data_IF_824373631118
#
_entry.id   IF_824373631118
#
_cell.length_a   1.000
_cell.length_b   1.000
_cell.length_c   1.000
_cell.angle_alpha   90.00
_cell.angle_beta   90.00
_cell.angle_gamma   90.00
#
_symmetry.space_group_name_H-M   'P 1'
#
loop_
_entity.id
_entity.type
_entity.pdbx_description
1 polymer ?
#
# COMPACT_ATOMS: atom_id res chain seq x y z
N UNK A 1 7.34 -0.63 -16.64
CA UNK A 1 7.43 -2.32 -16.07
C UNK A 1 7.24 -2.85 -14.73
N UNK A 2 6.28 -3.84 -14.35
CA UNK A 2 6.16 -4.03 -12.93
C UNK A 2 7.03 -5.31 -12.67
N UNK A 3 7.83 -5.68 -10.95
CA UNK A 3 8.30 -6.95 -10.77
C UNK A 3 7.59 -7.08 -9.48
N UNK A 4 8.42 -7.82 -8.60
CA UNK A 4 7.95 -7.86 -7.41
C UNK A 4 9.53 -7.29 -6.56
N UNK A 5 9.11 -6.71 -5.47
CA UNK A 5 9.96 -6.20 -4.79
C UNK A 5 10.89 -7.31 -4.19
N UNK A 6 12.09 -6.52 -4.45
CA UNK A 6 13.35 -7.19 -3.77
C UNK A 6 14.30 -7.03 -2.76
N UNK A 7 15.20 -7.82 -2.20
CA UNK A 7 16.05 -6.79 -0.47
C UNK A 7 16.71 -5.87 -1.46
N UNK A 8 17.21 -5.54 -2.38
CA UNK A 8 17.92 -4.43 -3.06
C UNK A 8 17.14 -3.32 -2.58
N UNK A 9 15.21 -3.52 -2.96
CA UNK A 9 14.89 -2.65 -2.86
C UNK A 9 14.00 -1.61 -1.94
N UNK A 10 14.58 -1.94 -0.74
CA UNK A 10 14.80 -1.83 0.61
C UNK A 10 14.38 -0.47 1.06
N UNK A 11 15.93 0.61 0.90
CA UNK A 11 16.15 1.44 0.94
C UNK A 11 15.11 2.91 -0.11
N UNK A 12 14.79 2.38 -1.52
CA UNK A 12 13.93 3.38 -2.10
C UNK A 12 12.68 3.09 -1.56
N UNK A 13 12.07 2.02 -1.13
CA UNK A 13 10.93 1.71 -1.12
C UNK A 13 10.58 2.25 0.76
N UNK A 14 11.45 2.63 1.18
CA UNK A 14 11.68 3.56 2.27
C UNK A 14 11.45 5.17 2.72
N UNK A 15 12.24 5.45 1.40
CA UNK A 15 12.60 6.71 1.05
C UNK A 15 11.04 7.51 0.29
N UNK A 16 10.77 6.82 -0.82
CA UNK A 16 9.08 7.02 -1.08
C UNK A 16 8.25 6.79 0.31
N UNK A 17 7.82 5.63 0.96
CA UNK A 17 6.69 5.69 2.57
C UNK A 17 7.07 6.72 3.20
N UNK A 18 8.38 6.96 3.45
CA UNK A 18 8.98 8.45 4.15
C UNK A 18 8.57 9.77 3.70
N UNK A 19 8.77 9.73 2.43
CA UNK A 19 7.82 10.82 1.77
C UNK A 19 6.59 10.95 1.62
N UNK A 20 6.12 10.15 1.64
CA UNK A 20 4.35 9.79 1.65
C UNK A 20 3.93 10.54 3.07
N UNK A 21 4.36 9.41 4.10
CA UNK A 21 4.29 10.07 5.69
C UNK A 21 4.41 11.52 6.03
N UNK A 22 5.30 12.31 5.38
CA UNK A 22 5.83 13.14 5.36
C UNK A 22 6.75 13.02 6.86
N UNK A 23 7.67 12.14 6.87
CA UNK A 23 8.82 12.70 8.02
C UNK A 23 9.39 11.16 8.39
N UNK A 24 10.54 11.04 8.92
CA UNK A 24 11.65 10.03 8.87
C UNK A 24 10.96 9.02 9.51
N UNK A 25 10.99 7.89 9.22
CA UNK A 25 10.70 6.50 9.92
C UNK A 25 11.84 5.87 10.87
N UNK A 26 11.85 5.13 11.71
CA UNK A 26 13.03 4.37 11.85
C UNK A 26 13.69 3.68 11.01
N UNK A 27 14.57 3.64 10.45
CA UNK A 27 15.07 2.68 9.09
C UNK A 27 15.38 1.29 9.97
N UNK A 28 16.01 1.17 10.76
CA UNK A 28 16.64 -0.38 11.60
C UNK A 28 15.18 -1.00 11.40
N UNK A 29 14.07 -0.31 12.10
CA UNK A 29 12.86 -0.92 12.10
C UNK A 29 12.35 -1.23 11.18
N UNK A 30 12.64 -0.47 10.20
CA UNK A 30 11.34 -0.85 8.80
C UNK A 30 12.62 -1.95 7.70
N UNK A 31 13.78 -1.83 7.95
CA UNK A 31 14.05 -2.57 7.25
C UNK A 31 13.68 -3.99 7.66
N UNK A 32 14.39 -4.01 8.77
CA UNK A 32 13.67 -5.64 9.90
C UNK A 32 12.32 -5.99 9.15
N UNK A 33 11.25 -5.15 9.33
CA UNK A 33 10.07 -5.49 8.90
C UNK A 33 9.78 -5.62 7.29
N UNK A 34 10.77 -5.12 6.23
CA UNK A 34 10.60 -5.35 5.29
C UNK A 34 11.27 -6.81 4.79
N UNK A 35 12.52 -6.99 5.37
CA UNK A 35 13.06 -8.33 5.23
C UNK A 35 12.04 -9.31 5.64
N UNK A 36 11.51 -9.33 6.98
CA UNK A 36 10.32 -10.43 7.12
C UNK A 36 9.29 -10.36 6.54
N UNK A 37 8.90 -9.70 5.77
CA UNK A 37 8.08 -9.22 4.67
C UNK A 37 8.39 -10.36 3.39
N UNK A 38 9.70 -10.16 3.33
CA UNK A 38 9.63 -10.53 1.90
C UNK A 38 9.82 -12.11 1.97
N UNK A 39 9.92 -12.92 2.94
CA UNK A 39 9.88 -14.18 3.56
C UNK A 39 8.51 -14.93 3.44
N UNK A 40 7.39 -13.76 3.40
CA UNK A 40 6.10 -14.73 3.85
C UNK A 40 5.56 -14.59 2.50
N UNK A 41 4.86 -15.63 2.70
CA UNK A 41 3.77 -16.17 1.17
C UNK A 41 2.50 -15.09 1.29
N UNK A 42 2.16 -14.25 1.80
CA UNK A 42 0.96 -14.31 2.06
C UNK A 42 0.93 -12.25 1.77
N UNK A 43 2.24 -12.09 1.51
CA UNK A 43 2.71 -10.54 1.09
C UNK A 43 3.17 -10.57 -0.46
N UNK A 44 2.90 -9.28 -0.49
CA UNK A 44 3.30 -9.41 -2.34
C UNK A 44 3.59 -7.90 -2.50
N UNK A 45 4.94 -7.26 -2.60
CA UNK A 45 4.95 -6.07 -2.86
C UNK A 45 5.53 -5.52 -4.74
N UNK A 46 4.18 -4.92 -4.99
CA UNK A 46 4.67 -4.72 -6.12
C UNK A 46 5.63 -3.09 -6.67
N UNK A 47 6.11 -3.33 -7.41
CA UNK A 47 7.18 -2.56 -7.71
C UNK A 47 7.23 -2.09 -9.16
N UNK A 48 6.90 -0.70 -10.00
CA UNK A 48 6.85 -0.32 -11.23
C UNK A 48 7.96 0.59 -11.23
N UNK A 49 8.62 0.25 -12.25
CA UNK A 49 9.94 0.62 -12.71
C UNK A 49 9.91 1.29 -14.28
N UNK A 50 10.45 2.58 -14.71
CA UNK A 50 10.50 3.32 -15.81
C UNK A 50 11.81 3.61 -15.94
N UNK A 51 12.46 3.15 -17.22
CA UNK A 51 14.38 3.50 -17.24
C UNK A 51 15.42 2.86 -15.78
N UNK A 52 14.68 1.94 -15.33
CA UNK A 52 16.02 1.75 -13.64
C UNK A 52 15.27 2.62 -12.94
N UNK A 53 14.55 3.00 -12.74
CA UNK A 53 14.17 4.31 -12.05
C UNK A 53 13.26 3.46 -10.96
N UNK A 54 12.29 3.34 -9.39
CA UNK A 54 11.54 2.80 -9.34
C UNK A 54 10.49 4.27 -9.43
N UNK A 55 9.09 4.01 -9.70
CA UNK A 55 8.14 5.36 -10.05
C UNK A 55 7.18 5.26 -8.79
N UNK A 56 6.98 3.71 -8.42
CA UNK A 56 5.78 3.40 -7.67
C UNK A 56 6.15 2.37 -6.72
N UNK A 57 5.61 2.18 -5.93
CA UNK A 57 5.44 0.60 -5.19
C UNK A 57 3.84 0.56 -5.17
N UNK A 58 3.09 -0.80 -4.47
CA UNK A 58 1.94 -1.24 -3.65
C UNK A 58 2.31 -2.55 -3.27
N UNK A 59 1.78 -2.23 -1.33
CA UNK A 59 2.03 -3.49 -1.08
C UNK A 59 0.69 -4.15 -0.36
N UNK A 60 0.76 -5.71 -1.31
CA UNK A 60 -0.97 -6.12 -1.15
C UNK A 60 -0.25 -7.61 0.21
N UNK A 61 -1.31 -7.57 1.12
CA UNK A 61 -1.26 -8.57 2.07
C UNK A 61 -2.75 -9.83 1.84
N UNK A 62 -2.53 -11.03 1.77
CA UNK A 62 -3.54 -11.81 1.27
C UNK A 62 -3.97 -12.09 2.69
N UNK A 63 -5.15 -12.17 2.94
CA UNK A 63 -5.92 -12.39 3.71
C UNK A 63 -7.30 -13.16 3.36
N UNK A 64 -7.53 -14.90 4.28
CA UNK A 64 -8.88 -15.28 4.18
C UNK A 64 -9.30 -14.90 5.41
N UNK A 65 -10.82 -14.43 5.55
CA UNK A 65 -11.59 -14.02 6.29
C UNK A 65 -13.13 -15.32 6.43
N UNK A 66 -13.22 -15.39 7.98
CA UNK A 66 -14.39 -16.02 8.30
C UNK A 66 -15.60 -15.81 7.28
N UNK A 67 -15.92 -14.20 7.86
CA UNK A 67 -17.41 -13.60 7.26
C UNK A 67 -17.47 -13.86 5.91
N UNK A 68 -16.22 -13.54 5.42
CA UNK A 68 -16.59 -13.24 3.34
C UNK A 68 -16.18 -15.27 2.80
N UNK A 69 -16.01 -15.89 3.95
CA UNK A 69 -15.30 -17.27 3.43
C UNK A 69 -14.39 -16.98 1.37
N UNK A 70 -14.16 -15.93 2.20
CA UNK A 70 -13.20 -15.80 0.63
C UNK A 70 -11.42 -15.18 1.07
N UNK A 71 -10.98 -15.57 -0.18
CA UNK A 71 -9.52 -14.57 0.02
C UNK A 71 -9.94 -12.95 -0.32
N UNK A 72 -9.21 -12.07 0.20
CA UNK A 72 -9.37 -10.78 0.67
C UNK A 72 -8.03 -10.29 -0.08
N UNK A 73 -7.68 -8.99 -0.79
CA UNK A 73 -6.48 -8.29 -0.80
C UNK A 73 -6.37 -7.06 -0.15
N UNK A 74 -6.00 -6.68 0.83
CA UNK A 74 -5.78 -5.40 1.59
C UNK A 74 -4.58 -4.77 1.03
N UNK A 75 -4.40 -3.73 0.41
CA UNK A 75 -3.11 -2.73 0.05
C UNK A 75 -2.95 -2.35 1.48
N UNK A 76 -1.75 -2.38 1.98
CA UNK A 76 -0.94 -1.98 2.72
C UNK A 76 -0.55 -0.52 3.13
N UNK A 77 0.40 -0.45 1.64
CA UNK A 77 0.92 0.71 0.97
C UNK A 77 1.05 0.82 -0.47
N UNK A 78 0.20 1.84 -0.77
CA UNK A 78 0.39 2.27 -2.06
C UNK A 78 1.36 3.86 -1.99
N UNK A 79 2.15 4.04 -2.71
CA UNK A 79 3.33 5.13 -2.58
C UNK A 79 3.65 5.73 -4.50
N UNK A 80 2.80 6.75 -5.16
CA UNK A 80 3.71 6.80 -6.76
C UNK A 80 4.34 7.99 -5.90
N UNK A 81 5.60 7.69 -6.46
CA UNK A 81 7.27 8.65 -6.58
C UNK A 81 6.51 10.07 -7.24
N UNK A 82 6.59 11.50 -6.43
CA UNK A 82 5.95 13.10 -6.78
C UNK A 82 6.38 13.10 -7.99
N UNK A 83 7.08 13.10 -8.50
CA UNK A 83 7.62 12.98 -10.03
C UNK A 83 6.45 12.40 -10.85
N UNK A 84 5.86 11.65 -10.87
CA UNK A 84 5.05 10.96 -11.39
C UNK A 84 3.70 10.98 -11.13
N UNK A 85 3.11 11.53 -9.99
CA UNK A 85 2.13 11.73 -9.77
C UNK A 85 0.99 12.66 -10.88
N UNK A 86 0.33 12.07 -10.77
CA UNK A 86 -0.67 13.00 -12.14
C UNK A 86 -0.70 12.78 -13.72
N UNK A 87 -0.19 11.01 -13.82
CA UNK A 87 0.32 11.11 -14.92
C UNK A 87 -0.14 9.35 -15.11
N UNK A 88 -1.08 9.09 -14.27
CA UNK A 88 -1.58 8.06 -14.53
C UNK A 88 -1.23 6.74 -14.34
N UNK A 89 -0.15 7.17 -13.39
CA UNK A 89 0.54 6.02 -12.60
C UNK A 89 0.15 4.99 -11.73
N UNK A 90 -0.51 5.50 -11.14
CA UNK A 90 -1.60 4.82 -10.08
C UNK A 90 -2.47 4.29 -10.27
N UNK A 91 -3.13 4.40 -11.48
CA UNK A 91 -4.10 3.87 -12.20
C UNK A 91 -3.77 2.41 -12.69
N UNK A 92 -2.42 2.36 -13.16
CA UNK A 92 -1.75 1.81 -14.11
C UNK A 92 -0.90 0.55 -12.63
N UNK A 93 -0.77 0.73 -11.74
CA UNK A 93 -0.49 -0.16 -10.02
C UNK A 93 -1.80 -0.70 -9.58
N UNK A 94 -3.00 0.42 -9.67
CA UNK A 94 -3.73 -0.25 -9.31
C UNK A 94 -4.61 -1.82 -9.48
N UNK A 95 -4.29 -1.31 -11.01
CA UNK A 95 -4.69 -2.42 -11.79
C UNK A 95 -3.83 -3.70 -12.31
N UNK A 96 -2.76 -3.41 -11.78
CA UNK A 96 -1.61 -4.77 -11.83
C UNK A 96 -2.05 -5.38 -10.67
N UNK A 97 -2.20 -4.66 -9.39
CA UNK A 97 -2.54 -4.77 -8.73
C UNK A 97 -3.58 -6.00 -7.79
N UNK A 98 -4.99 -5.43 -8.94
CA UNK A 98 -6.22 -6.27 -9.27
C UNK A 98 -5.89 -7.53 -9.84
N UNK A 99 -5.31 -7.34 -10.55
CA UNK A 99 -4.59 -8.68 -11.50
C UNK A 99 -4.09 -9.84 -10.80
N UNK A 100 -3.03 -9.20 -9.57
CA UNK A 100 -1.81 -10.26 -9.01
C UNK A 100 -2.96 -10.86 -8.14
N UNK A 101 -3.74 -10.00 -7.18
CA UNK A 101 -4.73 -10.18 -6.04
C UNK A 101 -5.61 -11.57 -6.65
N UNK A 102 -6.17 -11.06 -8.63
CA UNK A 102 -6.79 -12.43 -9.00
C UNK A 102 -5.72 -13.58 -8.98
N UNK A 103 -4.68 -13.54 -9.19
CA UNK A 103 -3.35 -14.72 -9.83
C UNK A 103 -3.75 -15.80 -8.13
N UNK A 104 -3.53 -14.94 -7.39
CA UNK A 104 -3.40 -15.51 -5.72
C UNK A 104 -4.77 -15.87 -5.21
N UNK A 105 -5.91 -16.12 -6.34
CA UNK A 105 -7.17 -16.31 -5.86
C UNK A 105 -8.61 -15.29 -4.49
N UNK A 106 -8.06 -13.94 -5.08
CA UNK A 106 -8.62 -13.41 -4.15
C UNK A 106 -9.62 -12.88 -5.14
N UNK A 107 -10.74 -12.51 -4.06
CA UNK A 107 -12.52 -12.53 -4.49
C UNK A 107 -12.82 -10.72 -4.74
N UNK A 108 -11.82 -10.34 -3.94
CA UNK A 108 -11.63 -8.48 -3.71
C UNK A 108 -10.42 -7.90 -3.39
N UNK A 109 -10.07 -7.03 -3.19
CA UNK A 109 -9.02 -5.82 -3.00
C UNK A 109 -9.68 -4.81 -2.10
N UNK A 110 -9.40 -4.21 -0.96
CA UNK A 110 -9.60 -3.27 -0.22
C UNK A 110 -8.75 -2.34 0.13
N UNK A 111 -9.08 -1.22 0.50
CA UNK A 111 -7.47 0.01 0.90
C UNK A 111 -8.54 0.47 2.02
N UNK A 112 -7.86 1.08 3.54
CA UNK A 112 -7.87 1.91 4.35
C UNK A 112 -7.49 3.36 3.86
N UNK A 113 -8.07 4.51 3.93
CA UNK A 113 -7.60 5.53 3.44
C UNK A 113 -8.16 6.25 4.27
N UNK A 114 -7.41 7.72 4.35
CA UNK A 114 -7.83 8.94 6.32
C UNK A 114 -9.13 9.47 5.17
N UNK A 115 -9.83 9.69 6.11
CA UNK A 115 -10.94 10.28 6.29
C UNK A 115 -10.56 12.08 5.37
N UNK A 116 -9.56 12.58 5.41
CA UNK A 116 -9.05 13.97 5.23
C UNK A 116 -8.28 13.96 3.85
N UNK A 117 -7.84 12.58 3.19
CA UNK A 117 -7.09 12.32 2.01
C UNK A 117 -8.52 12.58 0.75
N UNK A 118 -8.76 13.50 0.28
CA UNK A 118 -10.18 13.52 -0.21
C UNK A 118 -9.98 13.30 -1.56
N UNK A 119 -8.81 13.61 -2.09
CA UNK A 119 -8.27 13.73 -3.66
C UNK A 119 -7.94 11.71 -3.83
N UNK A 120 -7.02 11.07 -3.33
CA UNK A 120 -7.02 9.51 -3.10
C UNK A 120 -8.29 8.98 -2.78
N UNK A 121 -9.34 9.10 -2.24
CA UNK A 121 -11.07 9.00 -2.47
C UNK A 121 -11.47 8.97 -3.39
N UNK A 122 -11.54 10.53 -4.51
CA UNK A 122 -12.12 10.57 -5.65
C UNK A 122 -11.45 9.11 -6.57
N UNK A 123 -9.61 9.22 -5.96
CA UNK A 123 -9.29 8.08 -7.25
C UNK A 123 -9.50 6.63 -7.16
N UNK A 124 -10.10 6.49 -5.57
CA UNK A 124 -10.33 4.81 -5.52
C UNK A 124 -11.63 5.07 -6.20
N UNK A 125 -12.60 5.93 -6.18
CA UNK A 125 -13.87 5.97 -6.61
C UNK A 125 -13.94 5.62 -8.21
N UNK A 126 -12.84 6.72 -8.62
CA UNK A 126 -12.91 6.35 -10.05
C UNK A 126 -12.34 5.23 -10.44
N UNK A 127 -11.47 4.30 -10.28
CA UNK A 127 -11.37 3.16 -10.32
C UNK A 127 -12.34 2.07 -9.86
N UNK A 128 -13.75 2.64 -9.62
CA UNK A 128 -14.67 1.81 -9.04
C UNK A 128 -14.57 0.71 -7.81
N UNK A 129 -13.95 1.23 -6.86
CA UNK A 129 -14.02 1.20 -5.63
C UNK A 129 -15.05 1.56 -4.97
N UNK A 130 -15.56 1.43 -3.68
CA UNK A 130 -16.81 1.73 -2.43
C UNK A 130 -16.19 1.90 -1.50
N UNK A 131 -16.95 3.24 -0.66
CA UNK A 131 -16.47 3.54 0.41
C UNK A 131 -17.63 2.47 1.45
N UNK A 132 -18.06 1.48 1.98
CA UNK A 132 -19.04 1.11 2.32
C UNK A 132 -18.61 1.09 4.14
N UNK A 133 -17.56 1.08 4.60
CA UNK A 133 -16.77 0.46 5.95
C UNK A 133 -16.30 2.02 6.52
N UNK A 134 -16.38 2.03 7.63
CA UNK A 134 -15.78 2.82 8.79
C UNK A 134 -14.39 1.80 9.58
N UNK A 135 -13.81 2.77 9.62
CA UNK A 135 -12.37 1.69 10.53
C UNK A 135 -11.84 2.95 11.44
N UNK A 136 -11.93 2.01 12.55
CA UNK A 136 -11.83 2.30 14.40
C UNK A 136 -10.27 1.75 13.96
N UNK A 137 -9.69 2.41 14.94
CA UNK A 137 -8.32 2.59 15.72
C UNK A 137 -7.96 2.86 17.03
N UNK A 138 -7.46 2.41 17.82
CA UNK A 138 -7.10 2.70 18.98
C UNK A 138 -5.37 2.03 19.09
N UNK A 139 -4.84 2.96 19.89
CA UNK A 139 -3.46 3.19 20.29
C UNK A 139 -3.33 1.87 21.41
N UNK A 140 -2.59 0.98 21.67
CA UNK A 140 -2.13 -0.27 22.79
C UNK A 140 -1.78 0.97 23.28
N UNK A 141 -0.89 1.63 23.24
CA UNK A 141 0.97 1.56 24.32
C UNK A 141 1.09 3.35 23.39
N UNK A 142 1.65 3.99 24.31
CA UNK A 142 1.59 5.33 24.27
C UNK A 142 0.53 6.47 24.35
N UNK A 143 0.79 7.60 24.08
CA UNK A 143 -0.64 8.71 24.05
C UNK A 143 -1.08 8.56 22.44
N UNK A 144 -2.53 8.48 22.31
CA UNK A 144 -3.54 8.76 21.15
C UNK A 144 -3.29 10.23 20.83
N UNK A 145 -2.13 10.29 20.60
CA UNK A 145 -2.51 12.13 19.67
C UNK A 145 -2.98 12.33 18.72
N UNK A 146 -3.13 13.54 18.20
CA UNK A 146 -4.71 13.78 17.24
C UNK A 146 -3.74 13.19 15.77
N UNK A 147 -2.45 13.42 15.57
CA UNK A 147 -1.32 13.58 14.86
C UNK A 147 -1.77 12.11 13.91
N UNK A 148 -2.47 10.84 14.64
CA UNK A 148 -2.45 9.71 13.60
C UNK A 148 -3.52 10.25 12.80
N UNK A 149 -4.31 11.26 12.76
CA UNK A 149 -5.59 11.53 12.58
C UNK A 149 -5.01 11.87 10.80
N UNK A 150 -3.68 13.00 10.91
CA UNK A 150 -3.47 13.76 10.01
C UNK A 150 -2.06 12.93 9.40
N UNK A 151 -1.78 11.96 9.55
CA UNK A 151 -0.05 11.13 9.25
C UNK A 151 -1.00 10.54 7.66
N UNK A 152 -2.04 10.05 7.46
CA UNK A 152 -2.23 9.39 6.48
C UNK A 152 -3.54 9.94 5.33
#
# INVERSE_FOLDING_TARGET
MFRKSEARDCRTIYDLICDMENKQLPYDVFEKTYRSQLERKDIYCIIREEKGTVTAMLNLRFEEQLHHCEKIAEIMEFVVDAGYRDTGVGKEVLAEACRIALEYGCSQIEVACNQLRKDTHRFYEREGMHNYHYKFSKRLRGEDDGENVLGR
#
